data_IF_095753811999
#
_entry.id   IF_095753811999
#
_cell.length_a   1.000
_cell.length_b   1.000
_cell.length_c   1.000
_cell.angle_alpha   90.00
_cell.angle_beta   90.00
_cell.angle_gamma   90.00
#
_symmetry.space_group_name_H-M   'P 1'
#
loop_
_entity.id
_entity.type
_entity.pdbx_description
1 polymer ?
#
# COMPACT_ATOMS: atom_id res chain seq x y z
N UNK A 1 -7.41 10.98 -12.12
CA UNK A 1 -6.25 11.11 -12.54
C UNK A 1 -5.83 9.68 -13.02
N UNK A 2 -5.99 9.34 -14.53
CA UNK A 2 -5.84 8.41 -15.14
C UNK A 2 -4.70 8.36 -15.79
N UNK A 3 -2.91 7.81 -15.64
CA UNK A 3 -2.19 7.61 -16.52
C UNK A 3 -2.11 7.25 -18.17
N UNK A 4 -2.79 8.24 -18.61
CA UNK A 4 -2.75 7.72 -20.23
C UNK A 4 -1.71 8.10 -21.10
N UNK A 5 -1.67 7.45 -22.03
CA UNK A 5 -0.29 7.49 -22.86
C UNK A 5 -1.17 8.40 -24.10
N UNK A 6 -0.03 9.71 -23.88
CA UNK A 6 -0.63 10.54 -24.70
C UNK A 6 -0.89 10.26 -26.27
N UNK A 7 0.27 9.88 -27.02
CA UNK A 7 0.44 9.17 -28.49
C UNK A 7 -0.51 8.00 -28.49
N UNK A 8 -1.28 7.49 -27.39
CA UNK A 8 -2.15 6.25 -28.23
C UNK A 8 -3.79 6.45 -28.24
N UNK A 9 -3.31 7.87 -27.07
CA UNK A 9 -4.95 8.26 -26.95
C UNK A 9 -5.06 10.05 -28.26
N UNK A 10 -4.35 10.31 -28.45
CA UNK A 10 -4.09 11.41 -29.87
C UNK A 10 -4.09 10.06 -31.07
N UNK A 11 -3.86 9.35 -31.65
CA UNK A 11 -4.27 8.38 -32.78
C UNK A 11 -5.42 7.94 -32.73
N UNK A 12 -6.21 7.40 -31.03
CA UNK A 12 -7.64 7.29 -30.88
C UNK A 12 -8.87 8.38 -31.57
N UNK A 13 -8.48 9.26 -31.18
CA UNK A 13 -8.93 10.76 -31.20
C UNK A 13 -8.72 10.77 -32.83
N UNK A 14 -7.70 11.00 -33.45
CA UNK A 14 -7.61 11.22 -35.11
C UNK A 14 -8.29 10.05 -35.47
N UNK A 15 -8.95 8.92 -35.72
CA UNK A 15 -9.15 7.80 -35.73
C UNK A 15 -10.79 8.07 -35.60
N UNK A 16 -11.56 8.28 -34.93
CA UNK A 16 -12.52 9.00 -34.75
C UNK A 16 -13.07 9.55 -36.13
N UNK A 17 -14.57 8.77 -36.16
CA UNK A 17 -15.50 9.57 -37.26
C UNK A 17 -16.27 10.79 -36.93
N UNK A 18 -16.86 11.11 -37.62
CA UNK A 18 -17.75 12.30 -36.84
C UNK A 18 -19.08 11.68 -36.45
N UNK A 19 -19.38 10.35 -36.89
CA UNK A 19 -20.60 9.61 -36.06
C UNK A 19 -20.05 9.48 -34.54
N UNK A 20 -18.73 8.77 -34.47
CA UNK A 20 -18.44 8.68 -33.07
C UNK A 20 -18.23 9.60 -32.42
N UNK A 21 -17.64 10.94 -32.53
CA UNK A 21 -17.98 12.74 -32.03
C UNK A 21 -19.44 13.00 -31.98
N UNK A 22 -20.32 12.67 -32.58
CA UNK A 22 -21.59 12.86 -32.08
C UNK A 22 -22.00 11.84 -31.24
N UNK A 23 -21.67 11.16 -31.03
CA UNK A 23 -22.09 9.93 -30.51
C UNK A 23 -21.43 10.30 -29.05
N UNK A 24 -20.41 10.80 -28.57
CA UNK A 24 -19.73 11.52 -27.71
C UNK A 24 -20.25 12.12 -26.77
N UNK A 25 -20.41 13.80 -28.15
CA UNK A 25 -21.43 14.51 -27.42
C UNK A 25 -22.76 14.52 -27.02
N UNK A 26 -23.04 13.54 -27.67
CA UNK A 26 -24.66 13.12 -26.98
C UNK A 26 -24.39 12.51 -25.50
N UNK A 27 -23.69 11.64 -25.69
CA UNK A 27 -23.33 11.26 -24.09
C UNK A 27 -22.93 12.33 -22.88
N UNK A 28 -21.84 13.15 -23.49
CA UNK A 28 -21.85 14.51 -22.58
C UNK A 28 -23.03 15.08 -22.51
N UNK A 29 -23.79 15.52 -23.30
CA UNK A 29 -25.12 16.51 -22.83
C UNK A 29 -26.52 15.69 -22.11
N UNK A 30 -26.01 14.28 -22.34
CA UNK A 30 -26.92 13.58 -21.37
C UNK A 30 -26.36 13.48 -20.08
N UNK A 31 -24.95 13.32 -19.83
CA UNK A 31 -24.63 13.39 -18.55
C UNK A 31 -24.37 14.56 -17.90
N UNK A 32 -24.83 15.72 -18.50
CA UNK A 32 -24.35 17.07 -17.81
C UNK A 32 -26.13 16.99 -17.40
N UNK A 33 -27.06 16.73 -18.42
CA UNK A 33 -28.59 17.03 -18.17
C UNK A 33 -28.92 16.01 -17.15
N UNK A 34 -28.69 15.22 -16.89
CA UNK A 34 -28.54 13.97 -15.34
C UNK A 34 -27.87 14.81 -14.60
N UNK A 35 -26.69 15.08 -14.05
CA UNK A 35 -26.06 15.55 -13.48
C UNK A 35 -26.63 17.12 -12.49
N UNK A 36 -27.22 17.78 -13.75
CA UNK A 36 -27.75 19.28 -13.45
C UNK A 36 -29.16 18.98 -12.47
N UNK A 37 -29.59 17.92 -12.90
CA UNK A 37 -30.68 17.54 -12.33
C UNK A 37 -31.02 16.89 -11.13
N UNK A 38 -29.45 16.15 -10.95
CA UNK A 38 -29.54 15.53 -9.39
C UNK A 38 -28.79 16.52 -8.63
N UNK A 39 -28.06 17.43 -9.13
CA UNK A 39 -27.80 18.81 -8.01
C UNK A 39 -28.60 19.63 -7.62
N UNK A 40 -29.79 19.92 -8.75
CA UNK A 40 -30.99 20.39 -7.96
C UNK A 40 -32.05 20.40 -7.28
N UNK A 41 -32.13 18.58 -7.28
CA UNK A 41 -32.52 17.92 -6.33
C UNK A 41 -31.76 18.11 -5.17
N UNK A 42 -30.79 17.94 -5.00
CA UNK A 42 -29.98 18.01 -3.99
C UNK A 42 -29.92 19.67 -3.43
N UNK A 43 -29.96 20.50 -4.12
CA UNK A 43 -30.13 21.80 -3.58
C UNK A 43 -31.52 22.00 -2.85
N UNK A 44 -32.29 21.55 -3.41
CA UNK A 44 -33.83 21.36 -2.68
C UNK A 44 -34.06 20.11 -1.62
N UNK A 45 -33.27 19.44 -1.39
CA UNK A 45 -33.15 18.24 0.02
C UNK A 45 -34.25 17.48 -0.45
N UNK A 46 -33.91 16.97 -1.75
CA UNK A 46 -34.99 15.96 -1.88
C UNK A 46 -34.20 14.90 -1.68
N UNK A 47 -35.22 13.33 -0.71
CA UNK A 47 -34.53 12.24 -0.35
C UNK A 47 -35.43 11.25 -0.21
N UNK A 48 -35.85 11.30 -1.73
CA UNK A 48 -36.64 10.11 -2.17
C UNK A 48 -36.26 9.10 -2.87
N UNK A 49 -36.63 7.33 -2.88
CA UNK A 49 -36.25 6.61 -3.73
C UNK A 49 -35.47 6.67 -4.71
N UNK A 50 -36.33 7.53 -5.99
CA UNK A 50 -36.29 7.98 -7.33
C UNK A 50 -34.88 8.74 -7.76
N UNK A 51 -34.23 9.52 -6.46
CA UNK A 51 -33.15 9.62 -6.69
C UNK A 51 -31.87 8.55 -7.18
N UNK A 52 -32.28 7.67 -6.06
CA UNK A 52 -30.79 6.47 -6.26
C UNK A 52 -30.51 6.10 -7.82
N UNK A 53 -31.53 5.76 -8.44
CA UNK A 53 -31.11 5.14 -9.86
C UNK A 53 -30.64 6.27 -10.64
N UNK A 54 -30.70 7.62 -10.05
CA UNK A 54 -30.34 9.07 -11.18
C UNK A 54 -28.65 8.96 -10.62
N UNK A 55 -28.31 8.75 -9.32
CA UNK A 55 -27.31 9.06 -8.93
C UNK A 55 -26.58 7.47 -9.37
N UNK A 56 -27.00 6.76 -8.93
CA UNK A 56 -25.96 5.39 -9.40
C UNK A 56 -25.19 5.66 -11.08
N UNK A 57 -25.86 6.02 -12.07
CA UNK A 57 -26.25 6.18 -13.52
C UNK A 57 -24.72 6.96 -13.44
N UNK A 58 -24.47 9.10 -13.08
CA UNK A 58 -24.11 9.58 -12.64
C UNK A 58 -22.28 8.53 -11.77
N UNK A 59 -22.75 8.08 -10.93
CA UNK A 59 -21.45 7.37 -10.52
C UNK A 59 -20.88 6.27 -11.07
N UNK A 60 -21.62 5.36 -11.64
CA UNK A 60 -20.86 4.54 -12.24
C UNK A 60 -19.64 4.96 -13.73
N UNK A 61 -20.43 6.38 -14.35
CA UNK A 61 -19.76 7.21 -15.34
C UNK A 61 -18.69 8.00 -15.00
N UNK A 62 -18.45 7.99 -13.76
CA UNK A 62 -17.76 9.35 -12.82
C UNK A 62 -17.71 8.77 -11.46
N UNK A 63 -16.91 7.49 -10.58
CA UNK A 63 -16.52 7.26 -9.22
C UNK A 63 -16.34 8.36 -8.65
N UNK A 64 -15.26 9.39 -9.33
CA UNK A 64 -14.90 10.59 -8.76
C UNK A 64 -16.05 11.56 -7.88
N UNK A 65 -17.19 11.68 -8.42
CA UNK A 65 -18.22 12.44 -8.49
C UNK A 65 -18.62 12.61 -6.85
N UNK A 66 -17.65 12.64 -5.74
CA UNK A 66 -17.87 13.28 -4.58
C UNK A 66 -19.02 14.05 -4.15
N UNK A 67 -19.44 14.73 -4.37
CA UNK A 67 -20.64 15.31 -4.43
C UNK A 67 -22.31 14.88 -4.27
N UNK A 68 -22.15 13.84 -5.24
CA UNK A 68 -23.15 12.91 -5.35
C UNK A 68 -23.26 12.02 -4.75
N UNK A 69 -22.14 11.22 -4.36
CA UNK A 69 -21.60 10.67 -3.54
C UNK A 69 -21.95 10.58 -1.48
N UNK A 70 -21.33 12.21 -1.68
CA UNK A 70 -22.55 12.82 -0.46
C UNK A 70 -23.53 13.03 -0.56
N UNK A 71 -24.53 13.20 -1.45
CA UNK A 71 -25.77 13.59 -1.45
C UNK A 71 -26.56 12.15 -1.26
N UNK A 72 -26.13 11.05 -1.92
CA UNK A 72 -26.33 9.67 -2.00
C UNK A 72 -26.50 9.18 -0.59
N UNK A 73 -25.51 9.32 0.09
CA UNK A 73 -25.89 9.04 1.77
C UNK A 73 -26.73 9.78 2.60
N UNK A 74 -26.83 11.40 2.08
CA UNK A 74 -27.98 12.02 2.88
C UNK A 74 -29.46 11.12 2.35
N UNK A 75 -29.57 11.13 1.10
CA UNK A 75 -30.56 9.96 0.75
C UNK A 75 -30.65 8.42 1.59
N UNK A 76 -29.74 8.34 1.44
CA UNK A 76 -30.10 6.61 1.97
C UNK A 76 -29.98 6.58 3.46
N UNK A 77 -29.17 7.90 4.29
CA UNK A 77 -29.77 8.09 5.52
C UNK A 77 -31.48 8.24 6.07
N UNK A 78 -31.90 8.99 5.38
CA UNK A 78 -33.65 9.23 5.34
C UNK A 78 -34.28 7.81 4.81
N UNK A 79 -33.72 7.10 4.04
CA UNK A 79 -34.91 6.31 3.74
C UNK A 79 -34.66 5.13 4.77
N UNK A 80 -33.28 4.81 5.37
CA UNK A 80 -33.25 4.17 6.42
C UNK A 80 -34.00 3.77 7.86
N UNK A 81 -34.77 5.47 8.02
CA UNK A 81 -35.17 5.96 8.95
C UNK A 81 -36.72 6.02 8.36
N UNK A 82 -36.95 5.29 7.41
CA UNK A 82 -38.62 5.51 7.04
C UNK A 82 -38.90 4.07 6.48
N UNK A 83 -38.28 3.14 7.37
CA UNK A 83 -38.82 1.91 7.56
C UNK A 83 -38.83 0.98 6.29
N UNK A 84 -37.65 1.05 5.21
CA UNK A 84 -37.11 0.76 4.20
C UNK A 84 -36.53 -0.87 4.21
N UNK A 85 -36.55 -1.57 3.22
CA UNK A 85 -35.77 -3.06 3.76
C UNK A 85 -34.37 -2.64 3.63
N UNK A 86 -33.85 -2.21 4.48
CA UNK A 86 -32.66 -2.03 4.86
C UNK A 86 -31.22 -3.07 3.96
N UNK A 87 -31.64 -4.81 4.17
CA UNK A 87 -30.87 -5.38 3.19
C UNK A 87 -30.93 -5.52 2.16
N UNK A 88 -32.02 -4.89 1.32
CA UNK A 88 -31.85 -4.86 0.07
C UNK A 88 -31.05 -3.55 -0.37
N UNK A 89 -31.22 -2.34 0.09
CA UNK A 89 -30.86 -1.41 0.47
C UNK A 89 -28.99 -1.56 -0.07
N UNK A 90 -28.86 -2.18 1.16
CA UNK A 90 -27.27 -2.38 1.56
C UNK A 90 -26.82 -3.52 0.20
N UNK A 91 -27.48 -4.15 0.24
CA UNK A 91 -27.24 -5.02 -1.49
C UNK A 91 -26.84 -4.31 -2.30
N UNK A 92 -27.70 -3.32 -2.77
CA UNK A 92 -27.93 -2.26 -4.06
C UNK A 92 -26.56 -2.20 -4.22
N UNK A 93 -26.42 -1.12 -2.62
CA UNK A 93 -25.12 -0.41 -2.68
C UNK A 93 -23.65 -0.80 -2.88
N UNK A 94 -23.59 -2.07 -2.43
CA UNK A 94 -22.46 -2.88 -2.22
C UNK A 94 -22.47 -3.38 -3.70
N UNK A 95 -23.15 -4.00 -4.33
CA UNK A 95 -23.19 -3.60 -5.68
C UNK A 95 -22.83 -2.24 -6.53
N UNK A 96 -23.50 -1.52 -6.26
CA UNK A 96 -23.12 -0.13 -7.39
C UNK A 96 -21.68 0.28 -6.93
N UNK A 97 -21.13 0.16 -5.72
CA UNK A 97 -19.84 0.33 -4.99
C UNK A 97 -18.85 -0.32 -5.85
N UNK A 98 -18.90 -1.66 -6.07
CA UNK A 98 -18.53 -2.66 -6.58
C UNK A 98 -18.50 -2.64 -8.17
N UNK A 99 -19.15 -2.62 -8.89
CA UNK A 99 -19.74 -2.02 -10.36
C UNK A 99 -19.05 -0.55 -10.48
N UNK A 100 -18.38 0.43 -9.57
CA UNK A 100 -17.70 1.62 -9.37
C UNK A 100 -16.31 1.25 -9.68
N UNK A 101 -15.98 0.38 -8.41
CA UNK A 101 -14.54 0.20 -8.13
C UNK A 101 -13.82 -0.93 -9.55
N UNK A 102 -14.95 -1.48 -9.51
CA UNK A 102 -14.64 -2.14 -11.31
C UNK A 102 -13.90 -1.46 -12.36
N UNK A 103 -14.29 -0.20 -12.50
CA UNK A 103 -14.66 0.94 -13.47
C UNK A 103 -13.25 1.89 -13.10
N UNK A 104 -12.80 2.05 -12.05
CA UNK A 104 -12.17 2.71 -11.48
C UNK A 104 -11.73 2.30 -9.83
N UNK A 105 -10.85 0.76 -9.42
CA UNK A 105 -10.14 0.66 -8.45
C UNK A 105 -9.38 1.44 -7.47
N UNK A 106 -9.09 2.87 -8.31
CA UNK A 106 -8.19 3.46 -6.81
C UNK A 106 -9.12 4.85 -6.64
N UNK A 107 -10.88 4.42 -6.87
CA UNK A 107 -11.55 5.72 -6.20
C UNK A 107 -12.17 5.82 -4.67
N UNK A 108 -11.03 6.91 -4.40
CA UNK A 108 -11.28 7.21 -2.85
C UNK A 108 -12.97 7.12 -2.23
N UNK A 109 -13.67 7.67 -3.59
CA UNK A 109 -15.17 7.58 -3.01
C UNK A 109 -15.83 7.08 -3.02
N UNK A 110 -15.60 5.71 -3.93
CA UNK A 110 -16.03 4.70 -3.85
C UNK A 110 -15.92 3.31 -2.77
N UNK A 111 -14.87 3.75 -2.42
CA UNK A 111 -13.99 2.91 -1.35
C UNK A 111 -14.98 3.44 -0.09
N UNK A 112 -15.03 4.67 0.27
CA UNK A 112 -15.54 5.50 1.02
C UNK A 112 -16.65 5.07 1.54
N UNK A 113 -17.49 5.14 0.50
CA UNK A 113 -19.20 4.72 0.00
C UNK A 113 -19.01 3.22 0.87
N UNK A 114 -18.43 2.43 0.26
CA UNK A 114 -18.39 1.21 0.56
C UNK A 114 -18.23 0.71 2.46
N UNK A 115 -17.40 1.13 2.69
CA UNK A 115 -16.74 1.49 4.18
C UNK A 115 -17.99 1.84 5.25
N UNK A 116 -18.77 2.91 4.11
CA UNK A 116 -19.88 3.77 5.16
C UNK A 116 -21.02 2.46 5.10
N UNK A 117 -21.53 2.18 4.42
CA UNK A 117 -21.88 1.04 4.11
C UNK A 117 -22.04 -0.12 5.12
N UNK A 118 -20.95 -0.56 4.92
CA UNK A 118 -20.42 -1.81 6.35
C UNK A 118 -20.27 -0.85 7.64
N UNK A 119 -19.96 0.14 7.76
CA UNK A 119 -19.95 0.87 9.13
C UNK A 119 -21.56 1.43 9.63
N UNK A 120 -22.73 1.28 8.66
CA UNK A 120 -23.34 0.78 9.57
C UNK A 120 -24.42 -0.41 10.03
N UNK A 121 -23.54 -1.73 10.00
CA UNK A 121 -23.44 -2.63 10.25
C UNK A 121 -24.13 -3.30 9.24
N UNK A 122 -24.01 -2.71 7.87
CA UNK A 122 -25.21 -3.29 6.41
C UNK A 122 -23.74 -4.34 5.45
N UNK A 123 -24.05 -4.92 5.90
CA UNK A 123 -23.20 -6.17 5.12
C UNK A 123 -22.79 -7.38 5.55
N UNK A 124 -22.16 -8.28 4.61
CA UNK A 124 -21.77 -9.48 5.13
C UNK A 124 -20.28 -9.68 5.21
N UNK A 125 -19.73 -9.04 6.62
CA UNK A 125 -18.10 -8.99 6.64
C UNK A 125 -17.00 -9.69 6.50
N UNK A 126 -17.96 -11.37 5.70
CA UNK A 126 -17.10 -12.35 5.32
C UNK A 126 -16.93 -12.50 3.77
N UNK A 127 -18.18 -11.92 3.23
CA UNK A 127 -17.89 -11.61 1.41
C UNK A 127 -16.87 -10.34 1.39
N UNK A 128 -17.06 -9.81 2.33
CA UNK A 128 -16.06 -7.96 2.30
C UNK A 128 -14.79 -8.64 2.32
N UNK A 129 -14.42 -9.74 3.80
CA UNK A 129 -12.89 -9.81 3.54
C UNK A 129 -12.84 -10.63 1.86
N UNK A 130 -13.25 -11.88 1.64
CA UNK A 130 -13.04 -12.74 0.36
C UNK A 130 -13.31 -11.61 -0.96
N UNK A 131 -14.20 -10.73 -0.86
CA UNK A 131 -13.73 -9.43 -1.92
C UNK A 131 -12.51 -9.24 -2.23
N UNK A 132 -12.04 -8.47 -0.60
CA UNK A 132 -10.49 -7.83 -0.44
C UNK A 132 -9.43 -8.41 -1.13
N UNK A 133 -10.07 -10.39 -1.03
CA UNK A 133 -8.00 -11.15 -1.15
C UNK A 133 -8.27 -11.21 -2.68
N UNK A 134 -9.68 -11.36 -3.35
CA UNK A 134 -9.82 -11.51 -4.71
C UNK A 134 -9.52 -10.06 -5.34
N UNK A 135 -9.45 -8.91 -5.21
CA UNK A 135 -9.04 -7.65 -5.54
C UNK A 135 -7.58 -7.37 -5.45
N UNK A 136 -7.12 -7.67 -4.24
CA UNK A 136 -5.69 -8.12 -3.68
C UNK A 136 -5.29 -8.84 -4.81
N UNK A 137 -5.59 -9.84 -5.11
CA UNK A 137 -5.03 -11.01 -6.67
C UNK A 137 -5.08 -10.41 -7.56
N UNK A 138 -5.92 -9.10 -7.88
CA UNK A 138 -5.53 -8.63 -9.08
C UNK A 138 -4.83 -7.08 -9.35
N UNK A 139 -4.91 -6.74 -8.17
CA UNK A 139 -3.84 -5.15 -7.71
C UNK A 139 -3.14 -5.72 -6.36
N UNK A 140 -1.94 -6.12 -6.09
CA UNK A 140 -1.51 -6.05 -4.81
C UNK A 140 -0.74 -5.46 -4.12
N UNK A 141 -0.98 -4.04 -5.09
CA UNK A 141 -0.49 -2.87 -4.64
C UNK A 141 -1.38 -1.67 -4.22
N UNK A 142 -2.99 -2.52 -4.58
CA UNK A 142 -4.22 -1.31 -4.16
C UNK A 142 -4.12 -1.12 -2.62
N UNK A 143 -3.79 0.14 -2.23
CA UNK A 143 -3.90 0.10 -1.00
C UNK A 143 -5.10 0.99 -0.40
N UNK A 144 -6.04 1.08 -1.07
CA UNK A 144 -7.16 1.09 -0.92
C UNK A 144 -7.96 0.23 -0.13
N UNK A 145 -7.50 -1.08 -1.28
CA UNK A 145 -7.77 -2.24 -0.80
C UNK A 145 -7.74 -2.83 0.22
N UNK A 146 -6.18 -2.45 1.13
CA UNK A 146 -5.65 -2.92 1.58
C UNK A 146 -6.21 -2.39 3.05
N UNK A 147 -6.76 -0.93 3.00
CA UNK A 147 -7.06 -0.39 3.83
C UNK A 147 -7.99 -0.57 4.26
N UNK A 148 -9.05 -0.81 3.26
CA UNK A 148 -10.59 -1.28 3.50
C UNK A 148 -10.56 -2.82 4.05
N UNK A 149 -9.51 -3.75 3.98
CA UNK A 149 -9.24 -5.21 4.38
C UNK A 149 -9.31 -5.05 5.52
N UNK A 150 -8.23 -4.24 6.42
CA UNK A 150 -7.79 -3.57 7.83
C UNK A 150 -9.26 -3.58 8.46
N UNK A 151 -9.74 -2.28 7.94
CA UNK A 151 -10.92 -2.06 8.56
C UNK A 151 -12.09 -2.96 8.83
N UNK A 152 -12.30 -4.03 7.42
CA UNK A 152 -13.46 -4.78 7.75
C UNK A 152 -13.09 -5.99 8.52
N UNK A 153 -12.00 -6.61 8.86
CA UNK A 153 -11.12 -7.48 8.95
C UNK A 153 -11.50 -7.19 11.06
N UNK A 154 -10.87 -6.17 11.10
CA UNK A 154 -11.58 -5.36 12.67
C UNK A 154 -12.55 -5.29 12.88
N UNK A 155 -13.63 -5.07 12.09
CA UNK A 155 -15.18 -4.92 12.52
C UNK A 155 -15.28 -6.89 12.45
N UNK A 156 -14.37 -7.34 12.20
CA UNK A 156 -15.00 -8.88 11.89
C UNK A 156 -14.67 -10.00 13.19
N UNK A 157 -13.45 -8.89 13.99
CA UNK A 157 -12.90 -9.52 15.12
C UNK A 157 -11.73 -10.45 14.67
N UNK A 158 -11.34 -10.67 13.46
CA UNK A 158 -9.91 -11.19 13.35
C UNK A 158 -8.79 -10.85 13.77
N UNK A 159 -7.72 -11.85 14.54
CA UNK A 159 -6.69 -11.63 14.99
C UNK A 159 -5.73 -11.04 14.52
N UNK A 160 -4.97 -10.90 15.12
CA UNK A 160 -3.89 -10.14 14.30
C UNK A 160 -3.12 -11.32 13.78
N UNK A 161 -2.91 -12.76 14.52
CA UNK A 161 -2.94 -14.00 14.02
C UNK A 161 -3.00 -14.26 12.40
N UNK A 162 -4.12 -14.17 12.55
CA UNK A 162 -5.15 -14.21 11.69
C UNK A 162 -4.71 -13.28 10.22
N UNK A 163 -4.48 -11.97 10.32
CA UNK A 163 -3.74 -11.18 9.78
C UNK A 163 -2.20 -11.35 8.92
N UNK A 164 -1.41 -11.74 10.17
CA UNK A 164 -0.21 -12.12 10.26
C UNK A 164 -0.22 -13.12 9.39
N UNK A 165 -0.89 -14.45 8.71
CA UNK A 165 -1.48 -15.45 8.37
C UNK A 165 -1.44 -15.04 6.63
N UNK A 166 -2.21 -13.95 6.77
CA UNK A 166 -2.65 -13.48 5.66
C UNK A 166 -1.43 -13.00 4.68
N UNK A 167 -0.98 -12.45 5.42
CA UNK A 167 0.73 -11.11 5.02
C UNK A 167 1.63 -12.14 4.62
N UNK A 168 1.89 -13.96 5.13
CA UNK A 168 2.94 -14.45 4.98
C UNK A 168 2.31 -15.02 3.69
N UNK A 169 1.05 -15.64 3.58
CA UNK A 169 0.79 -15.91 2.26
C UNK A 169 0.61 -15.14 0.72
N UNK A 170 0.88 -13.53 0.80
CA UNK A 170 0.99 -12.42 0.77
C UNK A 170 2.52 -12.17 -0.35
N UNK A 171 2.99 -12.59 0.91
CA UNK A 171 4.07 -13.01 0.79
C UNK A 171 5.20 -13.85 -0.19
N UNK A 172 4.37 -15.06 -0.14
CA UNK A 172 5.13 -16.10 -0.55
C UNK A 172 4.34 -16.38 -2.22
N UNK A 173 3.44 -15.78 -2.16
CA UNK A 173 3.04 -15.70 -3.60
C UNK A 173 3.94 -14.38 -4.22
N UNK A 174 4.48 -13.43 -3.30
CA UNK A 174 5.39 -12.41 -4.14
C UNK A 174 6.41 -11.72 -3.20
N UNK A 175 7.41 -12.14 -3.23
CA UNK A 175 8.03 -11.63 -1.55
C UNK A 175 8.74 -10.48 -2.09
N UNK A 176 8.36 -9.80 -3.27
CA UNK A 176 8.07 -8.30 -3.15
C UNK A 176 7.11 -7.64 -2.69
N UNK A 177 6.31 -8.19 -2.30
CA UNK A 177 5.27 -7.32 -2.14
C UNK A 177 5.08 -6.09 -1.31
N UNK A 178 5.74 -5.44 -0.93
CA UNK A 178 5.73 -4.13 -0.16
C UNK A 178 4.28 -3.69 0.30
N UNK A 179 3.25 -4.10 -0.17
CA UNK A 179 1.88 -3.97 0.56
C UNK A 179 1.96 -4.86 1.56
N UNK A 180 1.98 -6.23 1.15
CA UNK A 180 1.67 -7.42 2.30
C UNK A 180 3.33 -6.85 3.44
N UNK A 181 4.25 -7.06 3.21
CA UNK A 181 5.30 -6.33 4.10
C UNK A 181 4.66 -5.43 4.98
N UNK A 182 4.40 -4.17 4.68
CA UNK A 182 3.94 -3.20 5.36
C UNK A 182 2.51 -3.44 6.53
N UNK A 183 2.13 -4.40 5.66
CA UNK A 183 0.75 -4.90 6.43
C UNK A 183 1.38 -5.64 7.72
N UNK A 184 2.29 -6.50 7.63
CA UNK A 184 2.78 -7.06 8.56
C UNK A 184 3.50 -6.68 9.37
N UNK A 185 4.00 -5.34 8.93
CA UNK A 185 4.67 -4.24 10.20
C UNK A 185 3.69 -3.67 11.02
N UNK A 186 2.22 -3.91 10.40
CA UNK A 186 1.34 -3.26 11.62
C UNK A 186 0.65 -4.17 12.60
N UNK A 187 0.42 -5.40 11.90
CA UNK A 187 -0.09 -6.65 12.81
C UNK A 187 0.85 -7.17 13.52
N UNK A 188 2.19 -7.37 13.92
CA UNK A 188 3.02 -7.44 14.34
C UNK A 188 2.86 -6.65 15.79
N UNK A 189 3.06 -6.96 16.84
CA UNK A 189 2.97 -6.83 18.49
C UNK A 189 3.70 -5.55 18.68
N UNK A 190 3.17 -4.71 19.44
CA UNK A 190 3.58 -3.30 20.09
C UNK A 190 4.00 -3.31 21.22
N UNK A 191 4.77 -3.50 22.15
CA UNK A 191 6.23 -3.24 21.38
C UNK A 191 6.62 -4.56 21.07
N UNK A 192 7.38 -4.66 19.94
CA UNK A 192 8.09 -5.79 19.50
C UNK A 192 9.27 -6.42 20.59
N UNK A 193 9.41 -7.82 20.25
CA UNK A 193 10.09 -8.23 21.13
C UNK A 193 11.36 -8.76 20.51
N UNK A 194 12.57 -9.38 20.82
CA UNK A 194 14.05 -9.95 20.22
C UNK A 194 13.79 -11.28 19.44
N UNK A 195 12.82 -11.78 20.11
CA UNK A 195 12.43 -13.66 19.28
C UNK A 195 11.32 -12.79 18.20
N UNK A 196 10.86 -12.11 18.22
CA UNK A 196 9.70 -11.69 16.92
C UNK A 196 10.61 -10.98 16.03
N UNK A 197 11.66 -10.27 16.36
CA UNK A 197 12.14 -9.61 15.00
C UNK A 197 13.42 -10.31 14.54
N UNK A 198 14.15 -11.65 15.55
CA UNK A 198 14.81 -12.68 14.92
C UNK A 198 14.10 -13.44 13.94
N UNK A 199 13.06 -13.86 13.99
CA UNK A 199 11.79 -14.27 13.26
C UNK A 199 12.06 -13.93 12.07
N UNK A 200 11.36 -12.71 12.18
CA UNK A 200 11.35 -11.65 11.07
C UNK A 200 12.60 -11.53 10.12
N UNK A 201 13.17 -11.35 10.93
CA UNK A 201 14.97 -11.64 10.08
C UNK A 201 15.43 -12.80 9.41
N UNK A 202 14.95 -13.73 10.16
CA UNK A 202 14.98 -15.17 9.03
C UNK A 202 14.07 -15.44 8.22
N UNK A 203 12.84 -14.67 7.86
CA UNK A 203 11.94 -15.15 6.98
C UNK A 203 12.70 -13.79 5.86
N UNK A 204 12.91 -12.52 6.31
CA UNK A 204 13.11 -11.59 5.24
C UNK A 204 14.42 -11.94 4.63
N UNK A 205 15.34 -12.53 5.32
CA UNK A 205 17.06 -12.76 4.75
C UNK A 205 16.22 -13.81 3.29
N UNK A 206 15.60 -14.87 3.53
CA UNK A 206 15.36 -15.78 2.79
C UNK A 206 14.82 -14.72 1.36
N UNK A 207 13.90 -13.97 1.38
CA UNK A 207 13.31 -13.19 0.73
C UNK A 207 14.18 -12.24 -0.37
N UNK A 208 15.25 -11.63 0.64
CA UNK A 208 16.37 -10.90 -0.06
C UNK A 208 17.32 -11.84 -1.01
N UNK A 209 17.48 -12.97 -0.36
CA UNK A 209 18.53 -14.15 -1.05
C UNK A 209 17.79 -14.31 -2.43
N UNK A 210 16.29 -14.53 -2.55
CA UNK A 210 16.14 -14.48 -3.94
C UNK A 210 15.83 -13.69 -4.35
N UNK A 211 15.41 -12.69 -4.10
CA UNK A 211 15.45 -11.45 -4.98
C UNK A 211 15.95 -10.35 -4.42
N UNK A 212 17.44 -9.94 -4.80
CA UNK A 212 18.35 -9.37 -4.22
C UNK A 212 18.50 -8.14 -4.53
N UNK A 213 17.89 -7.47 -5.79
CA UNK A 213 17.66 -6.48 -6.52
C UNK A 213 16.25 -5.79 -5.71
N UNK A 214 15.08 -6.68 -5.17
CA UNK A 214 13.80 -6.17 -4.76
C UNK A 214 13.95 -5.09 -3.50
N UNK A 215 13.69 -4.08 -3.63
CA UNK A 215 14.15 -3.28 -2.13
C UNK A 215 12.82 -3.06 -1.35
N UNK A 216 11.82 -3.94 -1.81
CA UNK A 216 10.64 -4.11 -0.53
C UNK A 216 11.30 -4.84 0.54
N UNK A 217 11.30 -6.27 0.41
CA UNK A 217 12.52 -6.98 1.52
C UNK A 217 13.55 -6.26 2.40
N UNK A 218 14.34 -5.38 1.58
CA UNK A 218 15.49 -4.75 2.52
C UNK A 218 14.79 -3.27 3.18
N UNK A 219 14.03 -2.73 2.91
CA UNK A 219 13.22 -1.77 3.91
C UNK A 219 12.67 -2.13 4.72
N UNK A 220 12.29 -3.49 4.56
CA UNK A 220 11.50 -4.21 5.87
C UNK A 220 12.58 -4.41 6.64
N UNK A 221 13.63 -5.42 6.13
CA UNK A 221 15.20 -6.01 6.85
C UNK A 221 15.32 -4.68 7.72
N UNK A 222 15.91 -3.49 6.93
CA UNK A 222 16.34 -2.15 7.96
C UNK A 222 15.26 -1.82 9.03
N UNK A 223 14.47 -1.65 8.98
CA UNK A 223 13.28 -1.47 9.92
C UNK A 223 13.24 -2.62 10.97
N UNK A 224 13.74 -3.71 10.92
CA UNK A 224 14.16 -4.51 11.45
C UNK A 224 14.84 -4.31 12.58
N UNK A 225 16.29 -4.23 11.73
CA UNK A 225 17.79 -4.15 12.45
C UNK A 225 17.13 -2.67 12.91
N UNK A 226 17.02 -2.20 12.92
CA UNK A 226 16.71 -0.71 13.92
C UNK A 226 16.16 -1.44 15.26
N UNK A 227 15.20 -1.76 14.72
CA UNK A 227 13.97 -2.51 15.51
C UNK A 227 15.21 -3.19 16.82
N UNK A 228 15.37 -4.14 16.63
CA UNK A 228 16.93 -5.23 17.22
C UNK A 228 17.78 -4.22 18.07
N UNK A 229 18.22 -3.09 17.34
CA UNK A 229 19.30 -2.22 17.58
C UNK A 229 18.62 -1.69 19.20
N UNK A 230 17.58 -1.07 19.03
CA UNK A 230 16.49 -0.18 19.77
C UNK A 230 16.30 -1.59 21.19
N UNK A 231 16.17 -2.62 20.64
CA UNK A 231 15.95 -3.48 21.92
C UNK A 231 16.58 -3.50 22.53
N UNK A 232 18.26 -3.99 22.31
CA UNK A 232 19.27 -4.11 22.81
C UNK A 232 20.33 -2.80 23.01
N UNK A 233 19.89 -1.66 22.97
CA UNK A 233 20.36 -0.83 22.92
C UNK A 233 21.46 -0.13 24.74
N UNK A 234 20.69 -1.21 25.37
CA UNK A 234 21.89 -1.04 27.03
C UNK A 234 22.68 -1.76 26.83
N UNK A 235 23.21 -2.76 25.89
CA UNK A 235 24.51 -3.43 26.20
C UNK A 235 24.85 -3.10 24.56
N UNK A 236 26.01 -2.66 24.53
CA UNK A 236 27.24 -2.29 23.67
C UNK A 236 27.61 -3.84 22.96
N UNK A 237 27.95 -4.72 23.95
CA UNK A 237 28.11 -5.82 23.64
C UNK A 237 27.22 -6.95 22.61
N UNK A 238 26.07 -6.89 23.18
CA UNK A 238 25.35 -7.28 22.32
C UNK A 238 24.99 -6.95 21.10
N UNK A 239 24.49 -5.41 20.72
CA UNK A 239 24.47 -4.80 19.93
C UNK A 239 25.45 -5.01 18.71
N UNK A 240 26.53 -5.05 19.41
CA UNK A 240 27.88 -5.23 18.41
C UNK A 240 27.31 -6.57 18.19
N UNK A 241 27.67 -7.60 18.93
CA UNK A 241 27.23 -9.03 18.63
C UNK A 241 25.87 -9.63 17.46
N UNK A 242 25.43 -8.81 17.89
CA UNK A 242 24.00 -8.55 16.25
C UNK A 242 24.76 -8.44 15.44
N UNK A 243 25.28 -6.71 15.22
CA UNK A 243 25.88 -6.53 13.80
C UNK A 243 26.56 -7.00 13.07
N UNK A 244 27.63 -7.63 14.22
CA UNK A 244 28.50 -8.84 13.55
C UNK A 244 28.05 -10.04 12.73
N UNK A 245 27.13 -10.93 12.99
CA UNK A 245 26.26 -11.77 12.70
C UNK A 245 25.30 -11.43 11.33
N UNK A 246 25.20 -9.83 11.73
CA UNK A 246 24.34 -9.70 10.32
C UNK A 246 25.27 -9.49 8.96
N UNK A 247 26.87 -8.63 9.67
CA UNK A 247 27.88 -8.54 8.42
C UNK A 247 28.52 -9.63 8.15
N UNK A 248 28.36 -10.92 8.88
CA UNK A 248 28.98 -11.58 8.40
C UNK A 248 27.70 -12.53 6.96
N UNK A 249 27.13 -12.51 7.55
CA UNK A 249 25.70 -13.16 6.49
C UNK A 249 25.75 -12.12 5.14
N UNK A 250 25.57 -10.80 5.20
CA UNK A 250 26.16 -9.77 4.65
C UNK A 250 27.06 -9.70 3.83
N UNK A 251 28.14 -10.24 4.10
CA UNK A 251 29.40 -10.50 3.17
C UNK A 251 29.15 -11.61 2.29
N UNK A 252 29.01 -12.39 2.55
CA UNK A 252 28.82 -14.13 2.24
C UNK A 252 27.54 -14.02 0.96
N UNK A 253 26.34 -12.70 1.27
CA UNK A 253 26.19 -12.54 0.02
C UNK A 253 26.36 -11.49 -1.06
N UNK A 254 27.23 -10.56 -0.49
CA UNK A 254 28.25 -9.86 -0.81
C UNK A 254 28.97 -10.24 -2.30
N UNK A 255 29.42 -11.63 -1.83
CA UNK A 255 30.57 -12.43 -2.67
C UNK A 255 29.70 -12.62 -3.76
N UNK A 256 28.79 -13.69 -3.53
CA UNK A 256 27.28 -14.21 -4.42
C UNK A 256 26.73 -13.06 -5.67
N UNK A 257 26.34 -11.42 -4.74
CA UNK A 257 25.52 -10.75 -5.52
C UNK A 257 25.82 -9.76 -5.61
N UNK A 258 27.43 -9.84 -6.10
CA UNK A 258 28.15 -8.47 -5.90
C UNK A 258 27.86 -7.21 -6.90
N UNK A 259 26.53 -7.22 -7.45
CA UNK A 259 26.26 -6.21 -8.62
C UNK A 259 24.89 -5.39 -7.65
N UNK A 260 24.64 -6.21 -6.15
CA UNK A 260 23.06 -6.04 -5.89
C UNK A 260 23.33 -4.86 -5.23
N UNK A 261 23.01 -3.66 -5.47
CA UNK A 261 23.08 -2.60 -4.74
C UNK A 261 22.57 -2.40 -3.45
N UNK A 262 21.61 -3.21 -3.18
CA UNK A 262 21.09 -3.35 -1.88
C UNK A 262 21.94 -3.87 -0.82
N UNK A 263 22.53 -4.72 -0.91
CA UNK A 263 23.24 -5.64 -0.47
C UNK A 263 24.34 -4.96 -0.28
N UNK A 264 25.31 -3.98 -0.74
CA UNK A 264 26.48 -3.19 -0.58
C UNK A 264 26.06 -1.89 0.14
N UNK A 265 24.91 -1.54 -0.02
CA UNK A 265 24.42 -0.29 0.40
C UNK A 265 24.19 -0.51 2.59
N UNK A 266 23.41 -1.53 2.41
CA UNK A 266 22.99 -2.24 3.69
C UNK A 266 24.10 -2.71 4.75
N UNK A 267 25.23 -3.51 4.08
CA UNK A 267 26.22 -4.22 4.42
C UNK A 267 27.35 -2.87 4.92
N UNK A 268 27.43 -1.25 3.88
CA UNK A 268 28.45 -0.34 4.13
C UNK A 268 27.16 0.51 5.71
N UNK A 269 25.85 0.51 5.52
CA UNK A 269 25.02 0.68 6.96
C UNK A 269 25.42 0.08 8.11
N UNK A 270 25.62 -0.93 7.97
CA UNK A 270 25.86 -2.35 8.89
C UNK A 270 27.33 -2.09 9.42
N UNK A 271 28.47 -1.79 8.62
CA UNK A 271 29.88 -1.32 9.23
C UNK A 271 29.79 0.06 10.22
N UNK A 272 28.93 0.95 9.23
CA UNK A 272 28.68 2.04 9.71
C UNK A 272 28.33 2.40 11.15
N UNK A 273 27.11 1.63 11.49
CA UNK A 273 26.35 1.00 12.74
C UNK A 273 27.62 0.58 14.07
N UNK A 274 27.83 -0.66 13.21
CA UNK A 274 29.46 -1.32 13.83
C UNK A 274 30.35 -0.24 14.84
N UNK A 275 31.39 0.28 13.97
CA UNK A 275 31.91 1.72 14.11
C UNK A 275 31.96 2.78 15.10
N UNK A 276 30.28 2.56 15.31
CA UNK A 276 29.72 4.28 15.95
C UNK A 276 29.80 3.14 17.61
N UNK A 277 29.16 1.80 17.59
CA UNK A 277 29.22 1.12 18.88
C UNK A 277 30.56 0.83 19.51
N UNK A 278 31.78 0.66 18.69
CA UNK A 278 33.47 -0.15 18.56
C UNK A 278 34.62 0.84 18.98
N UNK A 279 33.93 2.43 19.36
CA UNK A 279 35.30 3.11 19.55
C UNK A 279 36.48 2.61 20.64
N UNK A 280 37.06 2.21 20.31
CA UNK A 280 38.02 1.91 21.32
C UNK A 280 39.58 2.34 20.05
N UNK A 281 40.55 3.38 20.46
CA UNK A 281 41.29 3.31 19.95
C UNK A 281 41.34 3.91 18.41
N UNK A 282 40.92 4.96 18.12
CA UNK A 282 41.46 5.86 16.32
C UNK A 282 41.16 4.86 15.39
N UNK A 283 39.98 5.17 14.51
CA UNK A 283 40.12 4.65 13.05
C UNK A 283 39.88 2.83 13.64
N UNK A 284 38.54 2.70 13.62
CA UNK A 284 37.78 1.52 13.82
C UNK A 284 37.95 0.64 12.15
N UNK A 285 38.38 -0.50 11.78
CA UNK A 285 38.38 -1.49 10.75
C UNK A 285 36.85 -1.21 10.27
N UNK A 286 35.52 -1.32 11.01
CA UNK A 286 34.68 -0.79 10.48
C UNK A 286 33.85 0.05 9.81
N UNK A 287 34.76 1.16 10.80
CA UNK A 287 34.25 2.97 9.63
C UNK A 287 34.80 2.56 7.97
N UNK A 288 36.46 2.10 7.88
CA UNK A 288 37.15 2.18 6.91
C UNK A 288 36.22 1.57 5.91
N UNK A 289 35.74 0.15 6.29
CA UNK A 289 34.97 -0.85 5.20
C UNK A 289 33.67 -0.08 4.83
N UNK A 290 33.07 0.49 6.03
CA UNK A 290 32.00 1.41 5.56
C UNK A 290 31.66 2.16 4.50
N UNK A 291 33.14 2.96 4.49
CA UNK A 291 33.55 4.25 3.33
C UNK A 291 33.77 3.31 2.10
N UNK A 292 34.22 2.30 2.13
CA UNK A 292 34.79 1.56 1.22
C UNK A 292 33.53 0.72 0.15
N UNK A 293 32.67 0.61 0.92
CA UNK A 293 31.22 -0.13 0.40
C UNK A 293 30.40 1.03 -0.16
N UNK A 294 30.00 2.42 0.44
CA UNK A 294 30.15 3.26 -0.44
C UNK A 294 30.04 4.14 -1.00
N UNK A 295 31.54 3.67 -1.72
CA UNK A 295 32.70 3.93 -2.93
C UNK A 295 32.07 3.24 -3.67
N UNK A 296 31.78 2.05 -3.38
CA UNK A 296 31.03 1.06 -4.32
C UNK A 296 29.79 1.43 -4.89
N UNK A 297 29.19 1.48 -3.77
CA UNK A 297 27.65 1.81 -3.87
C UNK A 297 27.27 2.89 -4.53
N UNK A 298 28.39 3.84 -4.96
CA UNK A 298 28.19 5.37 -6.00
C UNK A 298 28.48 4.91 -7.41
N UNK A 299 29.74 4.03 -7.85
CA UNK A 299 29.12 3.17 -8.70
C UNK A 299 28.05 1.87 -9.45
N UNK A 300 27.54 1.55 -8.61
CA UNK A 300 26.30 0.92 -8.66
C UNK A 300 24.65 1.96 -8.71
N UNK A 301 25.10 2.72 -8.17
CA UNK A 301 23.74 3.43 -8.25
C UNK A 301 24.55 4.68 -8.05
N UNK A 302 24.56 5.82 -9.27
CA UNK A 302 25.28 7.11 -9.54
C UNK A 302 24.13 7.96 -9.15
N UNK A 303 22.87 7.87 -9.34
CA UNK A 303 21.77 8.46 -9.00
C UNK A 303 21.82 9.14 -7.50
N UNK A 304 22.15 8.26 -6.94
CA UNK A 304 22.05 8.57 -5.46
C UNK A 304 23.56 8.44 -4.82
N UNK A 305 24.68 8.94 -5.45
CA UNK A 305 26.08 9.72 -5.27
C UNK A 305 25.99 10.70 -3.85
N UNK A 306 25.18 11.36 -4.18
CA UNK A 306 25.09 12.77 -3.05
C UNK A 306 24.98 11.84 -1.10
N UNK A 307 23.82 11.10 -1.70
CA UNK A 307 23.33 10.13 -0.17
C UNK A 307 24.38 9.42 0.36
N UNK A 308 24.92 8.75 -0.77
CA UNK A 308 26.24 7.77 0.41
C UNK A 308 27.75 8.55 0.04
N UNK A 309 28.12 9.74 -0.27
CA UNK A 309 28.64 10.76 0.28
C UNK A 309 28.68 11.64 1.79
N UNK A 310 27.37 12.06 1.69
CA UNK A 310 27.11 12.17 3.06
C UNK A 310 26.83 11.44 4.11
N UNK A 311 26.75 9.88 4.27
CA UNK A 311 27.40 8.62 4.72
C UNK A 311 29.02 9.01 4.81
N UNK A 312 29.62 9.09 3.69
CA UNK A 312 30.62 8.44 4.04
C UNK A 312 31.88 10.22 4.84
N UNK A 313 31.13 11.23 4.97
CA UNK A 313 31.51 12.35 5.49
C UNK A 313 31.01 11.90 7.11
N UNK A 314 29.50 11.26 7.66
CA UNK A 314 29.26 11.06 8.81
C UNK A 314 30.31 10.02 9.48
N UNK A 315 31.38 8.92 8.36
CA UNK A 315 31.89 7.91 9.12
C UNK A 315 33.61 8.40 9.08
N UNK A 316 33.70 9.47 8.91
CA UNK A 316 35.00 10.48 8.71
C UNK A 316 35.32 11.24 9.79
#
# INVERSE_FOLDING_TARGET
>A
MHGRVKSVEREKEEKKTDEDRREELSKVRMYHDVAGKVLAMKKQKIHEPHVLPLTSHLLLLNPEFHVVWSYRREVLNALLTQDADKQELAKTELKLTLDALQRNPKSYSAWFQRQWIIDQGLGDLKKEIGLCDKLLDLDERNFHCWNYRRHVCKLAGLTEEDQLAFTTHKIEQNFSNYSALHHRSIALPDPLTADVVFDEIGQVQQAVFTEPDDQSAWFYYRWLLTSMLELVESSAADAAGFLNSQVQWLDELAEMEAEAKWVIVTLADLHFRLGAITEVNGWNDAQKKSIELYERAIKLDPDHRRYYQDMMKKNA
#
